data_IF_511662235509
#
_entry.id   IF_511662235509
#
_cell.length_a   1.000
_cell.length_b   1.000
_cell.length_c   1.000
_cell.angle_alpha   90.00
_cell.angle_beta   90.00
_cell.angle_gamma   90.00
#
_symmetry.space_group_name_H-M   'P 1'
#
loop_
_entity.id
_entity.type
_entity.pdbx_description
1 polymer ?
#
# COMPACT_ATOMS: atom_id res chain seq x y z
N UNK A 1 -14.70 11.54 -6.02
CA UNK A 1 -15.55 11.67 -6.18
C UNK A 1 -16.17 12.09 -4.60
N UNK A 2 -16.82 13.15 -4.03
CA UNK A 2 -17.57 13.72 -2.94
C UNK A 2 -16.60 13.05 -1.68
N UNK A 3 -15.84 14.17 -0.73
CA UNK A 3 -16.40 14.53 0.46
C UNK A 3 -15.51 15.84 0.82
N UNK A 4 -16.16 16.87 0.62
CA UNK A 4 -15.60 18.26 0.79
C UNK A 4 -16.34 18.63 2.70
N UNK A 5 -15.10 19.02 3.97
CA UNK A 5 -15.89 20.00 4.70
C UNK A 5 -15.58 19.46 6.03
N UNK A 6 -14.79 19.98 6.96
CA UNK A 6 -14.97 19.75 8.32
C UNK A 6 -13.28 20.85 8.91
N UNK A 7 -13.49 22.01 8.76
CA UNK A 7 -12.46 22.63 9.53
C UNK A 7 -12.52 23.05 11.03
N UNK A 8 -12.17 22.07 11.52
CA UNK A 8 -12.34 22.46 13.10
C UNK A 8 -10.64 22.86 13.62
N UNK A 9 -10.71 24.16 13.90
CA UNK A 9 -9.62 24.77 14.54
C UNK A 9 -9.26 23.74 15.91
N UNK A 10 -8.22 23.40 15.95
CA UNK A 10 -7.46 22.87 16.83
C UNK A 10 -5.92 23.15 16.35
N UNK A 11 -5.07 23.33 17.92
CA UNK A 11 -4.18 23.80 18.09
C UNK A 11 -2.68 22.57 18.08
N UNK A 12 -1.67 23.15 17.00
CA UNK A 12 -0.21 22.83 16.98
C UNK A 12 0.10 22.01 15.72
N UNK A 13 0.80 21.98 14.82
CA UNK A 13 1.31 21.20 13.50
C UNK A 13 1.37 19.98 13.79
N UNK A 14 0.67 19.34 13.73
CA UNK A 14 0.21 17.78 14.16
C UNK A 14 0.91 17.00 12.64
N UNK A 15 1.96 16.48 13.30
CA UNK A 15 3.24 15.72 12.50
C UNK A 15 2.81 14.31 11.55
N UNK A 16 1.49 14.24 11.92
CA UNK A 16 0.46 13.26 11.25
C UNK A 16 0.57 13.45 9.70
N UNK A 17 1.31 12.44 8.50
CA UNK A 17 0.97 13.19 7.49
C UNK A 17 -0.13 12.98 7.02
N UNK A 18 -1.15 13.88 5.65
CA UNK A 18 -2.52 14.23 5.80
C UNK A 18 -2.73 12.90 5.58
N UNK A 19 -4.76 12.66 6.31
CA UNK A 19 -5.52 11.45 5.69
C UNK A 19 -5.69 10.92 4.68
N UNK A 20 -5.60 11.67 3.68
CA UNK A 20 -5.31 11.67 2.22
C UNK A 20 -4.20 10.77 1.65
N UNK A 21 -3.50 11.39 1.91
CA UNK A 21 -1.63 10.22 1.65
C UNK A 21 -1.68 9.04 2.80
N UNK A 22 -2.00 8.60 3.72
CA UNK A 22 -2.93 8.04 3.87
C UNK A 22 -3.47 6.80 3.43
N UNK A 23 -4.31 7.51 2.99
CA UNK A 23 -5.92 6.34 2.00
C UNK A 23 -5.12 6.20 0.80
N UNK A 24 -4.17 6.98 0.25
CA UNK A 24 -3.46 6.79 -1.24
C UNK A 24 -2.82 5.77 -0.80
N UNK A 25 -1.45 5.12 0.44
CA UNK A 25 -1.16 5.18 0.49
C UNK A 25 -1.42 3.42 0.68
N UNK A 26 -2.53 3.21 1.45
CA UNK A 26 -3.40 1.98 2.11
C UNK A 26 -3.72 1.15 0.21
N UNK A 27 -4.54 2.21 -0.51
CA UNK A 27 -4.94 1.87 -1.83
C UNK A 27 -3.81 1.03 -2.72
N UNK A 28 -2.51 1.62 -2.61
CA UNK A 28 -1.68 1.36 -3.79
C UNK A 28 -1.03 -0.05 -2.61
N UNK A 29 -1.15 0.19 -1.65
CA UNK A 29 -0.92 -1.44 -0.81
C UNK A 29 -2.07 -2.45 -1.08
N UNK A 30 -3.03 -2.52 -1.09
CA UNK A 30 -4.35 -3.23 -1.19
C UNK A 30 -4.01 -3.52 -2.83
N UNK A 31 -3.89 -2.90 -3.95
CA UNK A 31 -3.87 -3.00 -5.30
C UNK A 31 -2.62 -3.80 -5.37
N UNK A 32 -1.65 -3.80 -5.24
CA UNK A 32 -0.37 -4.42 -5.09
C UNK A 32 -0.34 -5.83 -4.57
N UNK A 33 -0.79 -6.03 -3.29
CA UNK A 33 -1.54 -7.17 -2.51
C UNK A 33 -2.22 -8.32 -3.76
N UNK A 34 -3.26 -7.42 -4.36
CA UNK A 34 -4.52 -8.44 -5.45
C UNK A 34 -3.73 -8.79 -6.06
N UNK A 35 -2.82 -7.46 -6.59
CA UNK A 35 -1.81 -8.27 -8.15
C UNK A 35 -1.14 -9.18 -7.89
N UNK A 36 -0.25 -9.26 -6.55
CA UNK A 36 0.58 -10.22 -6.19
C UNK A 36 -0.11 -11.85 -6.48
N UNK A 37 -1.37 -11.68 -5.35
CA UNK A 37 -2.38 -12.81 -5.18
C UNK A 37 -2.49 -13.42 -6.85
N UNK A 38 -2.90 -12.58 -7.58
CA UNK A 38 -3.26 -12.79 -8.71
C UNK A 38 -1.87 -14.14 -9.83
N UNK A 39 -0.50 -13.39 -9.76
CA UNK A 39 0.57 -13.86 -10.15
C UNK A 39 1.08 -15.20 -9.18
N UNK A 40 0.80 -15.32 -7.85
CA UNK A 40 1.01 -16.12 -7.49
C UNK A 40 -0.03 -17.57 -7.51
N UNK A 41 -0.81 -17.11 -8.19
CA UNK A 41 -2.02 -18.14 -8.97
C UNK A 41 -1.52 -18.50 -9.98
N UNK A 42 -1.59 -17.36 -10.40
CA UNK A 42 -1.12 -18.07 -12.04
C UNK A 42 0.40 -18.69 -12.52
N UNK A 43 1.51 -18.92 -11.51
CA UNK A 43 2.41 -19.15 -11.59
C UNK A 43 2.29 -21.01 -10.81
N UNK A 44 1.68 -21.11 -10.18
CA UNK A 44 1.58 -22.67 -9.53
C UNK A 44 0.58 -22.76 -10.41
N UNK A 45 -0.56 -22.56 -11.23
CA UNK A 45 -1.55 -23.07 -12.81
C UNK A 45 -0.49 -23.16 -13.54
N UNK A 46 0.82 -22.58 -13.61
CA UNK A 46 1.64 -23.19 -14.94
C UNK A 46 2.32 -24.30 -14.56
N UNK A 47 2.71 -25.31 -13.38
CA UNK A 47 3.21 -25.69 -12.62
C UNK A 47 2.72 -27.19 -12.84
N UNK A 48 1.37 -27.44 -12.29
CA UNK A 48 0.62 -28.01 -11.93
C UNK A 48 -0.28 -28.11 -12.96
N UNK A 49 -1.03 -29.71 -13.60
CA UNK A 49 -1.64 -30.36 -13.99
C UNK A 49 -2.89 -31.31 -13.21
N UNK A 50 -3.42 -30.80 -12.28
CA UNK A 50 -4.46 -31.49 -11.36
C UNK A 50 -4.92 -30.98 -10.34
N UNK A 51 -4.94 -31.90 -8.67
CA UNK A 51 -5.66 -31.24 -7.99
C UNK A 51 -4.68 -30.43 -7.07
N UNK A 52 -4.20 -29.27 -7.68
CA UNK A 52 -3.15 -28.32 -6.63
C UNK A 52 -3.88 -27.45 -6.01
N UNK A 53 -4.82 -27.56 -5.27
CA UNK A 53 -5.81 -26.73 -4.69
C UNK A 53 -5.14 -25.90 -3.53
N UNK A 54 -4.08 -26.46 -2.80
CA UNK A 54 -3.75 -26.36 -1.24
C UNK A 54 -2.34 -25.51 -1.96
N UNK A 55 -1.47 -26.08 -2.83
CA UNK A 55 -0.23 -25.18 -3.49
C UNK A 55 -1.07 -23.64 -4.08
N UNK A 56 -2.35 -23.79 -4.98
CA UNK A 56 -2.37 -22.47 -5.43
C UNK A 56 -2.75 -21.48 -3.84
N UNK A 57 -3.36 -22.17 -3.03
CA UNK A 57 -3.64 -21.34 -2.11
C UNK A 57 -2.27 -20.48 -1.63
N UNK A 58 -1.43 -21.40 -1.15
CA UNK A 58 -0.20 -21.14 -0.55
C UNK A 58 0.49 -20.46 -1.73
N UNK A 59 0.36 -20.69 -3.21
CA UNK A 59 1.56 -19.19 -3.98
C UNK A 59 0.45 -18.19 -4.21
N UNK A 60 -0.68 -17.80 -3.52
CA UNK A 60 -1.69 -16.94 -3.34
C UNK A 60 -1.26 -15.97 -2.22
N UNK A 61 -1.38 -16.64 -1.34
CA UNK A 61 -0.39 -16.49 -0.03
C UNK A 61 0.95 -15.42 0.05
N UNK A 62 2.01 -16.33 -0.58
CA UNK A 62 2.86 -15.97 -0.93
C UNK A 62 3.36 -14.67 -1.35
N UNK A 63 2.58 -15.06 -2.93
CA UNK A 63 2.22 -14.08 -3.94
C UNK A 63 2.10 -12.33 -2.97
N UNK A 64 0.75 -12.70 -2.62
CA UNK A 64 -0.15 -11.17 -1.57
C UNK A 64 0.86 -10.84 -0.64
N UNK A 65 1.85 -11.46 -0.05
CA UNK A 65 2.11 -11.32 1.08
C UNK A 65 3.49 -10.18 0.61
N UNK A 66 4.18 -11.13 0.15
CA UNK A 66 5.81 -10.72 -1.12
C UNK A 66 5.34 -9.34 -1.52
N UNK A 67 4.49 -8.86 -2.32
CA UNK A 67 3.90 -7.79 -2.97
C UNK A 67 3.87 -6.57 -2.47
N UNK A 68 2.85 -7.28 -1.37
CA UNK A 68 2.47 -6.18 -0.11
C UNK A 68 3.27 -5.61 0.71
N UNK A 69 4.40 -6.28 1.33
CA UNK A 69 5.57 -5.86 1.86
C UNK A 69 6.20 -5.10 0.93
N UNK A 70 6.99 -5.07 0.08
CA UNK A 70 7.34 -4.40 -0.83
C UNK A 70 6.68 -2.92 -0.76
N UNK A 71 5.90 -3.11 -1.67
CA UNK A 71 4.84 -2.00 -1.71
C UNK A 71 4.40 -1.11 -0.48
N UNK A 72 4.22 -1.82 0.62
CA UNK A 72 4.65 -1.15 1.75
C UNK A 72 5.83 -0.26 2.41
N UNK A 73 6.73 -0.86 2.70
CA UNK A 73 7.94 -0.10 1.97
C UNK A 73 8.03 1.05 1.49
N UNK A 74 7.77 0.52 -0.09
CA UNK A 74 7.76 1.62 -1.04
C UNK A 74 6.96 3.20 -0.57
N UNK A 75 5.89 2.65 0.22
CA UNK A 75 4.80 3.78 0.24
C UNK A 75 5.31 4.42 1.42
N UNK A 76 5.61 3.95 2.76
CA UNK A 76 6.45 4.21 3.61
C UNK A 76 8.00 5.56 3.09
N UNK A 77 8.76 4.79 2.35
CA UNK A 77 9.65 5.64 1.65
C UNK A 77 9.27 6.98 1.25
N UNK A 78 7.79 6.97 0.40
CA UNK A 78 7.81 8.31 -0.20
C UNK A 78 7.22 8.97 0.68
N UNK A 79 5.98 8.46 1.31
CA UNK A 79 5.77 9.34 2.74
C UNK A 79 6.62 9.73 3.60
N UNK A 80 7.28 9.15 3.60
CA UNK A 80 9.38 9.83 4.53
C UNK A 80 9.78 10.89 3.56
N UNK A 81 9.68 10.85 2.52
CA UNK A 81 10.60 11.87 1.61
C UNK A 81 9.37 13.33 1.69
N UNK A 82 7.70 12.79 0.97
CA UNK A 82 6.96 14.39 1.02
C UNK A 82 7.56 14.90 2.46
N UNK A 83 7.79 13.88 3.51
CA UNK A 83 8.01 14.64 4.60
C UNK A 83 9.19 15.60 4.99
N UNK A 84 10.25 15.10 4.27
CA UNK A 84 11.35 15.97 4.41
C UNK A 84 11.39 17.13 3.61
N UNK A 85 10.68 17.24 2.49
CA UNK A 85 10.26 18.26 1.72
C UNK A 85 9.22 19.47 2.35
N UNK A 86 8.87 19.51 2.75
CA UNK A 86 7.83 19.85 3.38
C UNK A 86 8.34 20.97 4.68
N UNK A 87 9.23 20.15 5.87
CA UNK A 87 10.20 20.23 6.82
C UNK A 87 11.42 21.51 6.28
N UNK A 88 11.33 21.26 5.17
CA UNK A 88 12.66 22.47 4.27
C UNK A 88 11.55 23.90 3.99
N UNK A 89 10.52 23.99 3.06
CA UNK A 89 9.35 24.98 3.16
C UNK A 89 8.48 25.64 4.29
N UNK A 90 8.68 25.19 5.07
CA UNK A 90 7.96 25.58 6.29
C UNK A 90 9.17 26.88 7.45
N UNK A 91 10.16 26.64 6.82
CA UNK A 91 11.48 27.76 7.33
C UNK A 91 11.59 28.31 5.92
N UNK A 92 11.30 28.93 5.17
CA UNK A 92 11.43 29.97 3.90
C UNK A 92 10.84 30.89 3.93
#
# INVERSE_FOLDING_TARGET
MAEEGGETRGRGPTALPGVGARAVAFLVICVGGFCGLLIGVALVRVQCTGDCDVAQGVGALVGALVSTLGVAVIAVLVLRAMGEWQAGESRR
#
